data_IF_738251071083
#
_entry.id   IF_738251071083
#
_cell.length_a   1.000
_cell.length_b   1.000
_cell.length_c   1.000
_cell.angle_alpha   90.00
_cell.angle_beta   90.00
_cell.angle_gamma   90.00
#
_symmetry.space_group_name_H-M   'P 1'
#
loop_
_entity.id
_entity.type
_entity.pdbx_description
1 polymer ?
#
# COMPACT_ATOMS: atom_id res chain seq x y z
N UNK A 1 -1.20 -22.47 -10.40
CA UNK A 1 -1.50 -21.79 -9.31
C UNK A 1 -0.12 -22.06 -8.23
N UNK A 2 -0.33 -21.24 -7.12
CA UNK A 2 1.19 -20.85 -6.40
C UNK A 2 0.72 -21.84 -5.08
N UNK A 3 1.85 -22.57 -4.79
CA UNK A 3 1.46 -23.25 -3.37
C UNK A 3 2.74 -22.98 -2.60
N UNK A 4 1.91 -22.05 -1.34
CA UNK A 4 3.04 -21.78 -0.56
C UNK A 4 3.41 -22.58 0.97
N UNK A 5 2.94 -24.24 0.60
CA UNK A 5 2.90 -24.93 1.87
C UNK A 5 3.92 -26.15 0.77
N UNK A 6 4.34 -25.98 -0.18
CA UNK A 6 4.98 -27.33 -0.85
C UNK A 6 5.78 -27.42 -0.52
N UNK A 7 6.42 -28.37 0.23
CA UNK A 7 8.05 -28.37 0.85
C UNK A 7 8.86 -28.68 -0.23
N UNK A 8 8.72 -28.84 -1.30
CA UNK A 8 9.74 -29.80 -2.67
C UNK A 8 9.94 -28.43 -3.49
N UNK A 9 9.06 -27.40 -3.54
CA UNK A 9 9.56 -26.18 -4.50
C UNK A 9 8.92 -24.60 -3.83
N UNK A 10 10.24 -24.17 -3.58
CA UNK A 10 9.92 -22.98 -2.86
C UNK A 10 8.83 -22.02 -4.61
N UNK A 11 8.19 -21.07 -3.51
CA UNK A 11 7.57 -20.00 -3.99
C UNK A 11 7.99 -18.98 -5.10
N UNK A 12 9.32 -18.81 -5.17
CA UNK A 12 10.46 -18.23 -6.25
C UNK A 12 10.17 -19.14 -7.60
N UNK A 13 10.64 -20.15 -7.15
CA UNK A 13 10.70 -21.45 -8.46
C UNK A 13 9.18 -21.42 -8.90
N UNK A 14 8.21 -21.35 -8.15
CA UNK A 14 6.65 -21.52 -8.90
C UNK A 14 6.37 -19.79 -9.47
N UNK A 15 6.67 -19.19 -8.81
CA UNK A 15 6.70 -17.77 -9.65
C UNK A 15 7.52 -18.00 -11.10
N UNK A 16 8.72 -18.39 -11.34
CA UNK A 16 9.89 -18.35 -12.32
C UNK A 16 9.28 -19.24 -13.16
N UNK A 17 8.70 -20.63 -12.88
CA UNK A 17 8.17 -21.22 -13.87
C UNK A 17 6.57 -21.24 -14.62
N UNK A 18 6.09 -20.27 -13.62
CA UNK A 18 5.01 -19.55 -14.14
C UNK A 18 4.92 -18.40 -14.23
N UNK A 19 5.89 -18.04 -15.05
CA UNK A 19 6.38 -16.41 -15.69
C UNK A 19 5.69 -15.49 -14.88
N UNK A 20 5.32 -15.73 -13.21
CA UNK A 20 4.97 -15.08 -13.25
C UNK A 20 5.93 -13.73 -12.00
N UNK A 21 5.78 -12.34 -11.76
CA UNK A 21 6.36 -11.36 -11.06
C UNK A 21 6.29 -11.79 -9.52
N UNK A 22 7.34 -11.85 -8.88
CA UNK A 22 7.22 -12.44 -7.44
C UNK A 22 6.61 -11.44 -6.61
N UNK A 23 6.31 -10.05 -6.73
CA UNK A 23 5.76 -8.92 -6.54
C UNK A 23 4.34 -9.40 -6.54
N UNK A 24 3.79 -9.44 -7.60
CA UNK A 24 2.61 -9.85 -8.13
C UNK A 24 1.91 -10.94 -7.10
N UNK A 25 2.51 -12.06 -6.87
CA UNK A 25 2.44 -12.86 -5.83
C UNK A 25 2.09 -12.76 -4.79
N UNK A 26 2.67 -11.74 -3.89
CA UNK A 26 2.48 -10.79 -2.40
C UNK A 26 1.52 -9.81 -2.51
N UNK A 27 1.24 -9.22 -3.57
CA UNK A 27 0.66 -7.76 -3.80
C UNK A 27 -1.00 -8.33 -3.35
N UNK A 28 -1.53 -7.92 -2.73
CA UNK A 28 -2.84 -8.03 -2.14
C UNK A 28 -3.12 -6.49 -2.41
N UNK A 29 -4.58 -6.81 -3.71
CA UNK A 29 -5.30 -5.30 -4.11
C UNK A 29 -6.05 -5.08 -3.06
N UNK A 30 -5.61 -4.48 -2.22
CA UNK A 30 -6.82 -3.47 -1.60
C UNK A 30 -7.25 -2.30 -2.16
N UNK A 31 -7.78 -2.45 -3.13
CA UNK A 31 -8.64 -1.30 -3.64
C UNK A 31 -9.58 -0.60 -3.18
N UNK A 32 -10.96 -1.24 -2.42
CA UNK A 32 -11.88 -0.99 -1.86
C UNK A 32 -11.87 -0.61 -0.32
N UNK A 33 -11.06 0.25 0.48
CA UNK A 33 -10.99 0.43 1.32
C UNK A 33 -10.99 2.06 1.59
N UNK A 34 -12.32 2.21 2.15
CA UNK A 34 -12.90 3.40 2.09
C UNK A 34 -12.45 4.53 3.31
N UNK A 35 -11.49 4.05 3.96
CA UNK A 35 -10.57 4.63 5.33
C UNK A 35 -9.00 5.32 4.19
N UNK A 36 -8.87 4.53 3.16
CA UNK A 36 -8.04 5.13 2.23
C UNK A 36 -8.28 6.07 1.39
N UNK A 37 -9.49 5.41 0.57
CA UNK A 37 -10.09 6.27 -0.18
C UNK A 37 -10.59 8.03 0.65
N UNK A 38 -11.03 8.18 2.00
CA UNK A 38 -10.90 9.19 2.94
C UNK A 38 -9.74 10.23 2.78
N UNK A 39 -8.57 9.50 3.27
CA UNK A 39 -7.02 9.72 3.46
C UNK A 39 -6.83 9.91 2.25
N UNK A 40 -7.16 9.76 0.64
CA UNK A 40 -6.88 10.50 -0.67
C UNK A 40 -7.82 12.25 -0.64
N UNK A 41 -8.94 11.59 0.12
CA UNK A 41 -9.68 13.30 -0.02
C UNK A 41 -9.08 14.21 0.54
N UNK A 42 -8.52 13.82 2.03
CA UNK A 42 -8.01 14.60 2.78
C UNK A 42 -6.71 15.32 2.52
N UNK A 43 -5.81 14.19 1.66
CA UNK A 43 -4.64 14.64 0.86
C UNK A 43 -4.41 15.85 0.14
N UNK A 44 -5.78 15.53 -0.75
CA UNK A 44 -5.68 16.62 -1.60
C UNK A 44 -6.38 18.00 -1.41
N UNK A 45 -7.45 17.98 -0.10
CA UNK A 45 -7.82 19.45 0.32
C UNK A 45 -6.64 19.98 1.10
N UNK A 46 -5.76 19.07 1.93
CA UNK A 46 -4.77 20.03 2.84
C UNK A 46 -3.60 20.17 1.49
N UNK A 47 -3.47 19.70 0.50
CA UNK A 47 -2.22 20.17 -0.33
C UNK A 47 -2.67 21.46 -0.96
N UNK A 48 -3.96 21.57 -1.45
CA UNK A 48 -4.43 22.92 -1.99
C UNK A 48 -4.78 23.77 -1.20
N UNK A 49 -4.70 23.43 -0.04
CA UNK A 49 -4.86 24.86 0.92
C UNK A 49 -3.17 25.71 1.71
N UNK A 50 -2.51 24.06 1.52
CA UNK A 50 -0.71 24.56 1.86
C UNK A 50 -0.15 23.29 0.85
N UNK A 51 0.43 24.43 -0.30
CA UNK A 51 1.25 23.59 -1.82
C UNK A 51 2.44 23.05 -0.92
N UNK A 52 2.91 23.74 -0.06
CA UNK A 52 4.54 23.70 0.41
C UNK A 52 4.30 22.81 1.48
N UNK A 53 3.68 21.94 2.22
CA UNK A 53 3.76 21.18 3.08
C UNK A 53 4.13 19.68 2.02
N UNK A 54 5.74 19.42 2.45
CA UNK A 54 5.72 18.27 1.78
C UNK A 54 5.52 16.60 2.84
N UNK A 55 5.67 15.42 2.53
CA UNK A 55 5.08 14.27 2.79
C UNK A 55 5.29 14.16 4.63
N UNK A 56 5.90 14.77 5.53
CA UNK A 56 7.00 14.78 6.96
C UNK A 56 5.48 15.37 7.67
N UNK A 57 4.85 16.98 6.65
CA UNK A 57 4.34 18.01 7.56
C UNK A 57 2.88 17.22 7.25
N UNK A 58 2.57 16.97 6.33
CA UNK A 58 1.09 15.96 5.80
C UNK A 58 0.81 14.61 6.69
N UNK A 59 2.12 13.72 6.61
CA UNK A 59 1.88 12.69 7.94
C UNK A 59 1.60 13.12 9.25
N UNK A 60 2.19 14.37 9.88
CA UNK A 60 2.07 14.73 11.13
C UNK A 60 0.40 15.31 11.53
N UNK A 61 0.07 16.01 10.06
CA UNK A 61 -1.26 16.58 10.43
C UNK A 61 -2.06 15.77 10.29
N UNK A 62 -2.31 14.72 9.62
CA UNK A 62 -3.47 13.29 9.83
C UNK A 62 -3.02 12.78 10.65
N UNK A 63 -1.68 12.25 11.60
CA UNK A 63 -1.61 11.98 12.84
C UNK A 63 -2.34 12.55 14.05
N UNK A 64 -2.31 14.14 13.71
CA UNK A 64 -2.92 14.97 14.72
C UNK A 64 -4.36 15.01 14.44
N UNK A 65 -5.18 14.33 13.41
CA UNK A 65 -6.47 14.17 13.43
C UNK A 65 -6.76 13.03 13.81
N UNK A 66 -5.83 12.14 14.37
CA UNK A 66 -6.28 11.01 14.42
C UNK A 66 -6.04 9.85 13.19
N UNK A 67 -5.58 10.08 12.27
CA UNK A 67 -5.55 8.38 11.26
C UNK A 67 -4.06 8.01 11.69
N UNK A 68 -4.49 6.72 11.23
CA UNK A 68 -3.15 5.98 11.29
C UNK A 68 -2.67 5.61 10.10
N UNK A 69 -1.78 6.47 10.45
CA UNK A 69 -0.80 6.26 8.63
C UNK A 69 0.78 5.79 8.94
N UNK A 70 1.22 5.08 7.55
CA UNK A 70 2.64 4.51 7.59
C UNK A 70 3.86 5.70 8.54
N UNK A 71 4.79 5.83 9.11
CA UNK A 71 5.78 6.58 9.09
C UNK A 71 6.43 7.48 7.93
#
# INVERSE_FOLDING_TARGET
>A
MVERDNEAIAVARQCELLRLSRSSYYYISTRDDEYNLELMRLLDEQYTKVPFYGVRRLTAWLRARGYIVNP
#
